data_IF_352829446554
#
_entry.id   IF_352829446554
#
_cell.length_a   1.000
_cell.length_b   1.000
_cell.length_c   1.000
_cell.angle_alpha   90.00
_cell.angle_beta   90.00
_cell.angle_gamma   90.00
#
_symmetry.space_group_name_H-M   'P 1'
#
loop_
_entity.id
_entity.type
_entity.pdbx_description
1 polymer ?
2 non-polymer ?
#
# COMPACT_ATOMS: atom_id res chain seq x y z
N UNK A 1 12.79 -0.23 3.06
CA UNK A 1 11.39 0.23 2.82
C UNK A 1 10.55 -0.91 2.24
N UNK A 2 9.26 -0.92 2.59
CA UNK A 2 8.36 -1.95 2.11
C UNK A 2 7.08 -1.35 1.55
N UNK A 3 6.55 -1.96 0.48
CA UNK A 3 5.34 -1.48 -0.15
C UNK A 3 4.20 -2.47 0.08
N UNK A 4 3.10 -1.98 0.64
CA UNK A 4 1.95 -2.84 0.90
C UNK A 4 0.77 -2.46 0.02
N UNK A 5 0.27 -3.43 -0.70
CA UNK A 5 -0.86 -3.20 -1.57
C UNK A 5 -1.72 -4.44 -1.73
N UNK A 6 -2.97 -4.24 -2.12
CA UNK A 6 -3.89 -5.35 -2.32
C UNK A 6 -4.62 -5.19 -3.65
N UNK A 7 -4.84 -6.32 -4.31
CA UNK A 7 -5.52 -6.31 -5.60
C UNK A 7 -6.45 -7.51 -5.72
N UNK A 8 -7.51 -7.35 -6.52
CA UNK A 8 -8.47 -8.43 -6.74
C UNK A 8 -7.88 -9.48 -7.66
N UNK A 9 -8.37 -10.71 -7.54
CA UNK A 9 -7.87 -11.81 -8.34
C UNK A 9 -8.08 -11.53 -9.83
N UNK A 10 -9.25 -11.01 -10.17
CA UNK A 10 -9.58 -10.69 -11.56
C UNK A 10 -8.68 -9.60 -12.10
N UNK A 11 -8.18 -8.74 -11.21
CA UNK A 11 -7.29 -7.68 -11.64
C UNK A 11 -7.86 -6.28 -11.40
N UNK A 12 -8.40 -6.07 -10.19
CA UNK A 12 -8.97 -4.78 -9.82
C UNK A 12 -8.43 -4.30 -8.48
N UNK A 13 -8.17 -3.01 -8.37
CA UNK A 13 -7.65 -2.45 -7.12
C UNK A 13 -8.66 -1.52 -6.45
N UNK A 14 -9.51 -0.90 -7.26
CA UNK A 14 -10.50 0.01 -6.75
C UNK A 14 -11.23 0.78 -7.82
N UNK A 15 -12.06 1.72 -7.40
CA UNK A 15 -12.84 2.52 -8.33
C UNK A 15 -13.33 3.81 -7.68
N UNK A 16 -13.48 4.86 -8.48
CA UNK A 16 -13.93 6.15 -7.98
C UNK A 16 -13.13 6.59 -6.75
N UNK A 17 -11.87 6.21 -6.72
CA UNK A 17 -11.01 6.58 -5.60
C UNK A 17 -11.50 6.00 -4.28
N UNK A 18 -12.16 4.84 -4.35
CA UNK A 18 -12.66 4.18 -3.15
C UNK A 18 -12.59 2.66 -3.29
N UNK A 19 -12.67 1.98 -2.16
CA UNK A 19 -12.60 0.52 -2.14
C UNK A 19 -14.00 -0.09 -2.24
N UNK A 20 -14.34 -0.73 -3.38
CA UNK A 20 -15.66 -1.35 -3.59
C UNK A 20 -15.93 -2.45 -2.57
N UNK A 21 -14.88 -3.16 -2.17
CA UNK A 21 -15.00 -4.24 -1.21
C UNK A 21 -14.53 -3.80 0.17
N UNK A 22 -15.20 -4.31 1.20
CA UNK A 22 -14.85 -3.98 2.57
C UNK A 22 -14.26 -5.19 3.28
N UNK A 23 -13.00 -5.08 3.71
CA UNK A 23 -12.34 -6.18 4.40
C UNK A 23 -11.59 -5.67 5.64
N UNK A 24 -12.36 -5.16 6.62
CA UNK A 24 -11.79 -4.63 7.86
C UNK A 24 -10.78 -5.58 8.47
N UNK A 25 -10.95 -6.86 8.21
CA UNK A 25 -10.04 -7.89 8.73
C UNK A 25 -8.62 -7.60 8.28
N UNK A 26 -8.43 -7.60 6.98
CA UNK A 26 -7.11 -7.36 6.39
C UNK A 26 -6.62 -5.94 6.70
N UNK A 27 -7.55 -5.00 6.76
CA UNK A 27 -7.21 -3.61 7.04
C UNK A 27 -6.60 -3.45 8.44
N UNK A 28 -7.18 -4.15 9.42
CA UNK A 28 -6.68 -4.08 10.79
C UNK A 28 -5.23 -4.53 10.83
N UNK A 29 -4.94 -5.58 10.09
CA UNK A 29 -3.59 -6.11 10.02
C UNK A 29 -2.63 -5.05 9.47
N UNK A 30 -3.05 -4.39 8.39
CA UNK A 30 -2.24 -3.35 7.77
C UNK A 30 -1.98 -2.20 8.74
N UNK A 31 -3.05 -1.77 9.41
CA UNK A 31 -2.94 -0.67 10.36
C UNK A 31 -1.97 -1.03 11.49
N UNK A 32 -2.08 -2.26 11.99
CA UNK A 32 -1.20 -2.73 13.06
C UNK A 32 0.25 -2.79 12.61
N UNK A 33 0.45 -3.19 11.35
CA UNK A 33 1.79 -3.31 10.79
C UNK A 33 2.50 -1.95 10.70
N UNK A 34 1.74 -0.93 10.34
CA UNK A 34 2.28 0.41 10.17
C UNK A 34 2.47 1.13 11.50
N UNK A 35 2.18 0.46 12.61
CA UNK A 35 2.35 1.06 13.93
C UNK A 35 3.82 1.12 14.31
N UNK A 36 4.28 2.30 14.73
CA UNK A 36 5.68 2.45 15.11
C UNK A 36 6.59 2.59 13.88
N UNK A 37 6.00 2.95 12.74
CA UNK A 37 6.74 3.11 11.51
C UNK A 37 6.23 4.29 10.70
N UNK A 38 7.08 4.85 9.86
CA UNK A 38 6.71 5.99 9.01
C UNK A 38 6.19 5.50 7.68
N UNK A 39 5.00 5.96 7.31
CA UNK A 39 4.37 5.57 6.05
C UNK A 39 3.91 6.78 5.25
N UNK A 40 3.94 6.66 3.92
CA UNK A 40 3.52 7.75 3.05
C UNK A 40 2.35 7.31 2.18
N UNK A 41 1.30 8.13 2.18
CA UNK A 41 0.10 7.84 1.40
C UNK A 41 -0.24 8.99 0.44
N UNK A 42 -0.52 8.66 -0.82
CA UNK A 42 -0.85 9.67 -1.79
C UNK A 42 -2.14 10.38 -1.46
N UNK A 43 -2.30 11.61 -1.90
CA UNK A 43 -3.50 12.38 -1.62
C UNK A 43 -4.76 11.72 -2.18
N UNK A 44 -4.71 11.22 -3.40
CA UNK A 44 -5.89 10.59 -3.97
C UNK A 44 -6.28 9.39 -3.10
N UNK A 45 -5.29 8.69 -2.61
CA UNK A 45 -5.50 7.55 -1.72
C UNK A 45 -6.17 7.98 -0.42
N UNK A 46 -5.66 9.07 0.16
CA UNK A 46 -6.20 9.59 1.41
C UNK A 46 -7.71 9.76 1.32
N UNK A 47 -8.19 10.08 0.11
CA UNK A 47 -9.63 10.27 -0.09
C UNK A 47 -10.39 8.95 0.08
N UNK A 48 -9.68 7.83 -0.05
CA UNK A 48 -10.31 6.51 0.11
C UNK A 48 -10.27 6.04 1.57
N UNK A 49 -9.35 6.60 2.36
CA UNK A 49 -9.21 6.24 3.77
C UNK A 49 -10.58 6.06 4.44
N UNK A 50 -11.01 4.79 4.64
CA UNK A 50 -12.31 4.52 5.26
C UNK A 50 -12.28 4.72 6.77
N UNK A 51 -11.10 4.69 7.36
CA UNK A 51 -10.96 4.86 8.81
C UNK A 51 -9.96 5.97 9.11
N UNK A 52 -10.37 7.21 8.82
CA UNK A 52 -9.51 8.36 9.06
C UNK A 52 -10.12 9.28 10.11
N UNK A 53 -9.28 10.07 10.81
CA UNK A 53 -7.85 10.08 10.60
C UNK A 53 -7.14 8.90 11.27
N UNK A 54 -5.82 8.97 11.34
CA UNK A 54 -5.05 7.91 11.96
C UNK A 54 -4.12 8.48 13.04
N UNK A 55 -4.68 8.76 14.22
CA UNK A 55 -3.91 9.31 15.36
C UNK A 55 -2.80 8.38 15.82
N UNK A 56 -1.91 8.91 16.65
CA UNK A 56 -0.80 8.14 17.18
C UNK A 56 -0.12 7.33 16.06
N UNK A 57 0.30 8.03 15.00
CA UNK A 57 0.98 7.39 13.88
C UNK A 57 1.72 8.41 13.03
N UNK A 58 2.89 8.04 12.55
CA UNK A 58 3.69 8.93 11.72
C UNK A 58 3.31 8.80 10.25
N UNK A 59 2.20 9.43 9.89
CA UNK A 59 1.70 9.38 8.53
C UNK A 59 2.05 10.68 7.79
N UNK A 60 2.40 10.55 6.51
CA UNK A 60 2.73 11.72 5.71
C UNK A 60 1.83 11.82 4.49
N UNK A 61 1.24 13.00 4.28
CA UNK A 61 0.38 13.20 3.11
C UNK A 61 1.20 13.65 1.92
N UNK A 62 1.05 12.98 0.78
CA UNK A 62 1.81 13.37 -0.39
C UNK A 62 0.97 14.23 -1.32
N UNK A 63 1.48 15.40 -1.67
CA UNK A 63 0.76 16.33 -2.56
C UNK A 63 1.70 16.93 -3.60
N UNK A 64 1.11 17.41 -4.68
CA UNK A 64 1.87 18.01 -5.77
C UNK A 64 2.54 19.32 -5.32
N UNK A 65 1.83 20.12 -4.54
CA UNK A 65 2.38 21.39 -4.08
C UNK A 65 2.78 21.35 -2.61
N UNK A 66 4.00 21.83 -2.34
CA UNK A 66 4.53 21.89 -0.98
C UNK A 66 3.75 22.89 -0.15
N UNK A 67 3.33 23.97 -0.81
CA UNK A 67 2.57 25.03 -0.14
C UNK A 67 1.23 24.53 0.36
N UNK A 68 0.63 23.59 -0.37
CA UNK A 68 -0.66 23.05 0.04
C UNK A 68 -0.54 22.42 1.42
N UNK A 69 -1.54 22.68 2.27
CA UNK A 69 -1.52 22.17 3.64
C UNK A 69 -2.44 20.95 3.79
N UNK A 70 -1.93 19.92 4.49
CA UNK A 70 -2.67 18.69 4.73
C UNK A 70 -2.74 18.41 6.22
N UNK A 71 -3.86 17.84 6.64
CA UNK A 71 -4.08 17.55 8.05
C UNK A 71 -3.94 16.07 8.38
N UNK A 72 -3.21 15.80 9.44
CA UNK A 72 -3.00 14.43 9.87
C UNK A 72 -1.74 13.82 9.30
N UNK A 73 -1.23 14.40 8.22
CA UNK A 73 -0.01 13.89 7.61
C UNK A 73 0.83 14.99 6.97
N UNK A 74 2.16 14.87 7.08
CA UNK A 74 3.07 15.87 6.52
C UNK A 74 2.98 15.98 5.00
N UNK A 75 3.01 17.22 4.47
CA UNK A 75 2.91 17.43 3.04
C UNK A 75 4.29 17.60 2.40
N UNK A 76 4.63 16.65 1.54
CA UNK A 76 5.91 16.65 0.82
C UNK A 76 5.66 16.52 -0.68
N UNK A 77 6.26 17.38 -1.48
CA UNK A 77 6.08 17.32 -2.94
C UNK A 77 7.27 16.68 -3.65
N UNK A 78 8.35 16.41 -2.91
CA UNK A 78 9.54 15.82 -3.52
C UNK A 78 9.60 14.32 -3.29
N UNK A 79 9.42 13.56 -4.36
CA UNK A 79 9.48 12.12 -4.30
C UNK A 79 10.87 11.63 -3.88
N UNK A 80 11.90 12.26 -4.45
CA UNK A 80 13.28 11.89 -4.15
C UNK A 80 13.63 12.15 -2.69
N UNK A 81 13.11 13.24 -2.14
CA UNK A 81 13.41 13.60 -0.75
C UNK A 81 12.89 12.55 0.22
N UNK A 82 11.72 12.00 -0.06
CA UNK A 82 11.14 10.97 0.81
C UNK A 82 12.04 9.76 0.86
N UNK A 83 12.53 9.37 -0.30
CA UNK A 83 13.42 8.23 -0.42
C UNK A 83 14.72 8.45 0.37
N UNK A 84 15.30 9.63 0.25
CA UNK A 84 16.53 9.96 0.95
C UNK A 84 16.31 9.95 2.46
N UNK A 85 15.15 10.43 2.87
CA UNK A 85 14.82 10.49 4.29
C UNK A 85 14.83 9.10 4.91
N UNK A 86 14.19 8.16 4.21
CA UNK A 86 14.13 6.76 4.66
C UNK A 86 15.52 6.17 4.72
N UNK A 87 16.34 6.53 3.73
CA UNK A 87 17.71 6.04 3.66
C UNK A 87 18.51 6.52 4.85
N UNK A 88 18.24 7.76 5.27
CA UNK A 88 18.93 8.33 6.41
C UNK A 88 18.61 7.55 7.69
N UNK A 89 17.36 7.12 7.82
CA UNK A 89 16.92 6.36 8.99
C UNK A 89 16.63 4.92 8.63
N UNK A 90 17.68 4.12 8.40
CA UNK A 90 17.53 2.71 8.04
C UNK A 90 16.81 1.90 9.12
N UNK A 91 16.96 2.33 10.36
CA UNK A 91 16.35 1.65 11.49
C UNK A 91 14.82 1.75 11.40
N UNK A 92 14.34 2.88 10.92
CA UNK A 92 12.91 3.09 10.76
C UNK A 92 12.39 2.38 9.52
N UNK A 93 11.27 1.67 9.67
CA UNK A 93 10.68 0.96 8.55
C UNK A 93 9.70 1.85 7.78
N UNK A 94 9.74 1.76 6.46
CA UNK A 94 8.86 2.57 5.60
C UNK A 94 7.78 1.72 4.93
N UNK A 95 6.52 2.14 5.11
CA UNK A 95 5.39 1.44 4.51
C UNK A 95 4.56 2.41 3.65
N UNK A 96 4.25 2.02 2.40
CA UNK A 96 3.48 2.90 1.51
C UNK A 96 2.09 2.36 1.22
N UNK A 97 1.08 3.15 1.57
CA UNK A 97 -0.31 2.79 1.33
C UNK A 97 -0.84 3.60 0.17
N UNK A 98 -0.26 3.37 -0.99
CA UNK A 98 -0.64 4.11 -2.20
C UNK A 98 0.03 5.45 -2.27
N UNK A 99 -0.29 6.24 -3.32
CA UNK A 99 -1.26 5.83 -4.32
C UNK A 99 -0.61 4.99 -5.40
N UNK A 100 -1.39 4.60 -6.41
CA UNK A 100 -0.88 3.76 -7.49
C UNK A 100 0.22 4.48 -8.28
N UNK A 101 0.07 5.78 -8.49
CA UNK A 101 1.05 6.54 -9.22
C UNK A 101 2.38 6.51 -8.47
N UNK A 102 2.30 6.59 -7.15
CA UNK A 102 3.46 6.51 -6.29
C UNK A 102 4.10 5.12 -6.41
N UNK A 103 3.25 4.11 -6.41
CA UNK A 103 3.70 2.73 -6.51
C UNK A 103 4.46 2.50 -7.82
N UNK A 104 3.90 3.00 -8.91
CA UNK A 104 4.49 2.86 -10.24
C UNK A 104 5.86 3.53 -10.33
N UNK A 105 5.95 4.74 -9.80
CA UNK A 105 7.20 5.52 -9.84
C UNK A 105 8.29 4.82 -9.04
N UNK A 106 7.92 4.21 -7.92
CA UNK A 106 8.88 3.49 -7.09
C UNK A 106 8.81 1.97 -7.32
N UNK A 107 8.03 1.54 -8.32
CA UNK A 107 7.88 0.12 -8.63
C UNK A 107 9.19 -0.50 -9.12
N UNK A 108 9.95 0.27 -9.89
CA UNK A 108 11.21 -0.23 -10.45
C UNK A 108 12.23 -0.54 -9.36
N UNK A 109 12.25 0.24 -8.28
CA UNK A 109 13.23 0.00 -7.21
C UNK A 109 12.58 -0.11 -5.84
N UNK A 110 12.11 -1.32 -5.49
CA UNK A 110 11.51 -1.56 -4.19
C UNK A 110 12.24 -2.68 -3.46
N UNK A 111 12.66 -2.44 -2.21
CA UNK A 111 13.35 -3.45 -1.44
C UNK A 111 12.40 -4.57 -0.97
N UNK A 112 11.21 -4.18 -0.52
CA UNK A 112 10.22 -5.16 -0.05
C UNK A 112 8.87 -4.99 -0.74
N UNK A 113 8.30 -6.07 -1.24
CA UNK A 113 7.01 -6.00 -1.91
C UNK A 113 5.97 -6.85 -1.18
N UNK A 114 4.83 -6.24 -0.85
CA UNK A 114 3.76 -6.97 -0.19
C UNK A 114 2.57 -7.13 -1.14
N UNK A 115 2.13 -8.37 -1.34
CA UNK A 115 1.00 -8.64 -2.25
C UNK A 115 -0.14 -9.36 -1.55
N UNK A 116 -1.36 -8.83 -1.73
CA UNK A 116 -2.55 -9.42 -1.13
C UNK A 116 -3.51 -9.88 -2.25
N UNK A 117 -3.94 -11.12 -2.18
CA UNK A 117 -4.85 -11.68 -3.17
C UNK A 117 -6.22 -11.95 -2.58
N UNK A 118 -7.25 -11.55 -3.32
CA UNK A 118 -8.63 -11.72 -2.89
C UNK A 118 -9.31 -12.82 -3.71
N UNK A 119 -9.94 -13.75 -3.00
CA UNK A 119 -10.64 -14.85 -3.65
C UNK A 119 -11.79 -14.33 -4.50
N UNK A 120 -12.48 -13.30 -4.00
CA UNK A 120 -13.59 -12.73 -4.73
C UNK A 120 -13.13 -11.70 -5.75
N UNK A 121 -14.08 -11.18 -6.54
CA UNK A 121 -13.74 -10.19 -7.55
C UNK A 121 -14.74 -9.04 -7.57
N UNK A 122 -14.26 -7.86 -7.92
CA UNK A 122 -15.09 -6.67 -7.98
C UNK A 122 -14.90 -5.95 -9.31
N UNK A 123 -15.94 -5.25 -9.76
CA UNK A 123 -15.87 -4.51 -11.03
C UNK A 123 -15.44 -3.07 -10.78
N UNK A 124 -14.61 -2.53 -11.66
CA UNK A 124 -14.13 -1.17 -11.52
C UNK A 124 -13.43 -0.64 -12.76
N UNK A 125 -13.12 0.67 -12.76
CA UNK A 125 -12.46 1.31 -13.90
C UNK A 125 -10.93 1.30 -13.76
N UNK A 126 -10.43 0.75 -12.66
CA UNK A 126 -8.98 0.71 -12.45
C UNK A 126 -8.47 -0.73 -12.44
N UNK A 127 -7.45 -0.98 -13.27
CA UNK A 127 -6.84 -2.30 -13.38
C UNK A 127 -5.37 -2.25 -12.97
N UNK A 128 -4.93 -3.30 -12.28
CA UNK A 128 -3.53 -3.37 -11.83
C UNK A 128 -2.59 -3.69 -12.98
N UNK A 129 -1.42 -3.05 -12.97
CA UNK A 129 -0.41 -3.25 -14.01
C UNK A 129 0.26 -4.62 -13.89
N UNK A 130 0.95 -5.05 -14.97
CA UNK A 130 1.65 -6.34 -15.01
C UNK A 130 2.75 -6.43 -13.97
N UNK A 131 2.95 -7.63 -13.41
CA UNK A 131 3.98 -7.84 -12.40
C UNK A 131 5.13 -8.66 -12.99
N UNK A 132 6.35 -8.16 -12.83
CA UNK A 132 7.52 -8.86 -13.35
C UNK A 132 8.02 -9.88 -12.33
N UNK A 133 7.78 -11.15 -12.63
CA UNK A 133 8.19 -12.25 -11.76
C UNK A 133 9.72 -12.27 -11.57
N UNK A 134 10.45 -12.00 -12.64
CA UNK A 134 11.90 -12.00 -12.56
C UNK A 134 12.43 -10.89 -11.65
N UNK A 135 11.76 -9.74 -11.65
CA UNK A 135 12.20 -8.60 -10.83
C UNK A 135 12.13 -8.89 -9.34
N UNK A 136 11.12 -9.63 -8.91
CA UNK A 136 10.93 -9.94 -7.50
C UNK A 136 10.50 -11.37 -7.28
N UNK A 137 10.84 -11.91 -6.11
CA UNK A 137 10.47 -13.31 -5.78
C UNK A 137 9.80 -13.36 -4.41
N UNK A 138 8.99 -14.40 -4.18
CA UNK A 138 8.28 -14.52 -2.91
C UNK A 138 9.14 -15.25 -1.88
N UNK A 139 9.47 -14.54 -0.81
CA UNK A 139 10.26 -15.11 0.28
C UNK A 139 9.50 -16.24 0.93
N UNK A 140 8.20 -15.99 1.14
CA UNK A 140 7.33 -16.98 1.76
C UNK A 140 5.88 -16.72 1.42
N UNK A 141 5.01 -17.70 1.65
CA UNK A 141 3.59 -17.54 1.37
C UNK A 141 2.73 -18.03 2.52
N UNK A 142 1.57 -17.40 2.68
CA UNK A 142 0.65 -17.75 3.76
C UNK A 142 -0.77 -17.93 3.21
N UNK A 143 -1.49 -18.90 3.74
CA UNK A 143 -2.84 -19.18 3.30
C UNK A 143 -3.84 -18.98 4.42
N UNK A 144 -4.89 -18.21 4.14
CA UNK A 144 -5.94 -17.94 5.11
C UNK A 144 -7.27 -18.41 4.57
N UNK A 145 -7.99 -19.18 5.39
CA UNK A 145 -9.28 -19.74 4.98
C UNK A 145 -10.44 -19.11 5.74
N UNK A 146 -11.36 -18.53 4.98
CA UNK A 146 -12.56 -17.89 5.52
C UNK A 146 -13.80 -18.69 5.13
N UNK A 147 -14.87 -18.53 5.90
CA UNK A 147 -16.11 -19.27 5.61
C UNK A 147 -16.65 -18.89 4.24
N UNK A 148 -16.66 -17.60 3.95
CA UNK A 148 -17.15 -17.13 2.64
C UNK A 148 -16.02 -17.21 1.62
N UNK A 149 -16.27 -17.74 0.43
CA UNK A 149 -15.23 -17.87 -0.60
C UNK A 149 -14.55 -16.56 -0.92
N UNK A 150 -15.33 -15.48 -0.95
CA UNK A 150 -14.79 -14.16 -1.20
C UNK A 150 -13.85 -13.72 -0.10
N UNK A 151 -14.21 -14.07 1.14
CA UNK A 151 -13.46 -13.71 2.32
C UNK A 151 -12.07 -14.36 2.34
N UNK A 152 -11.99 -15.60 1.86
CA UNK A 152 -10.73 -16.33 1.85
C UNK A 152 -9.72 -15.64 0.94
N UNK A 153 -8.49 -15.54 1.42
CA UNK A 153 -7.44 -14.88 0.65
C UNK A 153 -6.07 -15.49 0.96
N UNK A 154 -5.11 -15.21 0.10
CA UNK A 154 -3.77 -15.73 0.29
C UNK A 154 -2.77 -14.56 0.43
N UNK A 155 -1.99 -14.59 1.51
CA UNK A 155 -1.02 -13.54 1.75
C UNK A 155 0.41 -14.02 1.45
N UNK A 156 1.13 -13.24 0.65
CA UNK A 156 2.50 -13.59 0.30
C UNK A 156 3.42 -12.39 0.40
N UNK A 157 4.69 -12.63 0.73
CA UNK A 157 5.67 -11.56 0.85
C UNK A 157 6.81 -11.77 -0.14
N UNK A 158 7.11 -10.73 -0.92
CA UNK A 158 8.16 -10.78 -1.94
C UNK A 158 9.31 -9.86 -1.61
N UNK A 159 10.51 -10.29 -1.97
CA UNK A 159 11.71 -9.49 -1.74
C UNK A 159 12.59 -9.50 -2.98
N UNK A 160 13.38 -8.45 -3.16
CA UNK A 160 14.27 -8.37 -4.32
C UNK A 160 15.34 -9.43 -4.26
N UNK A 161 15.58 -10.08 -5.39
CA UNK A 161 16.61 -11.13 -5.48
C UNK A 161 17.67 -10.76 -6.50
N UNK A 162 18.93 -11.01 -6.16
CA UNK A 162 20.03 -10.71 -7.07
C UNK A 162 20.00 -11.61 -8.29
X LIG B 1 -3.05 8.38 -6.33
X LIG B 1 -2.07 7.45 -6.92
X LIG B 1 -3.50 8.10 -4.95
X LIG B 1 -2.61 9.89 -6.51
X LIG B 1 -1.35 10.36 -6.00
X LIG B 1 -1.46 11.81 -5.58
X LIG B 1 -0.27 12.16 -4.82
X LIG B 1 -1.55 12.83 -6.71
X LIG B 1 -2.91 13.09 -7.04
X LIG B 1 -0.90 14.05 -6.09
X LIG B 1 -1.76 14.82 -5.27
X LIG B 1 0.22 13.41 -5.25
X LIG B 1 1.45 13.19 -6.01
X LIG B 1 1.63 12.35 -7.09
X LIG B 1 2.85 12.38 -7.57
X LIG B 1 3.51 13.28 -6.75
X LIG B 1 4.80 13.84 -6.82
X LIG B 1 5.72 13.46 -7.71
X LIG B 1 5.11 14.81 -5.93
X LIG B 1 4.19 15.19 -5.04
X LIG B 1 2.95 14.74 -4.89
X LIG B 1 2.66 13.78 -5.78
X LIG B 1 -4.38 8.40 -7.31
X LIG B 1 -5.46 7.28 -7.83
X LIG B 1 -6.82 7.81 -7.58
X LIG B 1 -5.12 6.88 -9.21
X LIG B 1 -5.09 6.13 -6.79
X LIG B 1 -5.50 6.21 -5.41
X LIG B 1 -6.54 5.16 -5.10
X LIG B 1 -6.18 3.91 -5.76
X LIG B 1 -6.69 4.80 -3.62
X LIG B 1 -7.69 5.64 -3.01
X LIG B 1 -7.16 3.35 -3.67
X LIG B 1 -8.58 3.22 -3.85
X LIG B 1 -6.39 2.83 -4.88
X LIG B 1 -5.09 2.23 -4.57
X LIG B 1 -4.71 0.96 -4.63
X LIG B 1 -3.52 0.50 -4.40
X LIG B 1 -3.52 -0.92 -4.56
X LIG B 1 -3.39 -1.38 -3.34
X LIG B 1 -3.61 -1.69 -5.68
X LIG B 1 -2.45 1.49 -4.05
X LIG B 1 -2.80 2.88 -3.97
X LIG B 1 -4.09 3.33 -4.20
X LIG B 1 -2.63 16.18 -5.71
X LIG B 1 -4.07 15.66 -5.31
X LIG B 1 -2.13 17.18 -4.66
X LIG B 1 -2.48 16.12 -7.24
X LIG B 1 -0.58 10.26 -6.76
X LIG B 1 -1.07 9.74 -5.14
X LIG B 1 -2.34 11.97 -4.97
X LIG B 1 -1.01 12.51 -7.61
X LIG B 1 -3.30 13.69 -6.40
X LIG B 1 -0.46 14.69 -6.84
X LIG B 1 0.49 14.03 -4.40
X LIG B 1 0.85 11.73 -7.52
X LIG B 1 6.25 14.16 -8.24
X LIG B 1 5.96 12.49 -7.84
X LIG B 1 4.49 15.98 -4.35
X LIG B 1 -4.62 6.08 -4.77
X LIG B 1 -5.94 7.20 -5.22
X LIG B 1 -7.52 5.49 -5.43
X LIG B 1 -5.74 4.90 -3.07
X LIG B 1 -8.25 6.01 -3.69
X LIG B 1 -6.89 2.80 -2.77
X LIG B 1 -9.01 3.98 -3.44
X LIG B 1 -6.96 2.06 -5.41
X LIG B 1 -5.48 0.23 -4.90
X LIG B 1 -3.63 -1.26 -6.60
X LIG B 1 -3.69 -2.69 -5.59
X LIG B 1 -2.06 1.21 -3.09
X LIG B 1 -1.69 1.42 -4.83
X LIG B 1 -2.01 3.61 -3.76
X LIG B 1 -4.37 4.37 -4.09
#
# INVERSE_FOLDING_TARGET
>A
TAFLWAQDRDGLIGKDGHLPWHLPDDLHYFRAQTVGKIMVVGRRTYESFPKRPLPERTNVVLTHQEDYQAQGAVVVHDVAAVFAYAKQHPDQELVIAGGAQIFTAFKDDVDTLLVTRLAGSFEGDTKMIPLNWDDFTKVSSRTVEDTNPALTHTYEVWQKKA
>B hetero
1 NDP PA O1A O2A O5B C5B C4B O4B C3B O3B C2B O2B C1B N9A C8A N7A C5A C6A N6A N1A C2A N3A C4A O3 PN O1N O2N O5D C5D C4D O4D C3D O3D C2D O2D C1D N1N C2N C3N C7N O7N N7N C4N C5N C6N P2B O1X O2X O3X H51A H52A H4B H3B HO3A H2B H1B H8A H61A H62A H2A H51N H52N H4D H3D HO3N H2D HO2N H1D H2N H71N H72N H41N H42N H5N H6N
#
